data_IF_529524269820
#
_entry.id   IF_529524269820
#
_cell.length_a   1.000
_cell.length_b   1.000
_cell.length_c   1.000
_cell.angle_alpha   90.00
_cell.angle_beta   90.00
_cell.angle_gamma   90.00
#
_symmetry.space_group_name_H-M   'P 1'
#
loop_
_entity.id
_entity.type
_entity.pdbx_description
1 polymer ?
#
# COMPACT_ATOMS: atom_id res chain seq x y z
N UNK A 1 4.11 2.34 8.25
CA UNK A 1 3.28 1.72 9.11
C UNK A 1 3.00 2.28 10.57
N UNK A 2 1.51 2.10 11.07
CA UNK A 2 1.31 3.28 12.13
C UNK A 2 1.83 2.08 13.57
N UNK A 3 1.65 3.14 14.36
CA UNK A 3 2.21 2.87 15.38
C UNK A 3 1.09 1.90 16.23
N UNK A 4 0.10 2.30 16.01
CA UNK A 4 -0.99 1.41 16.65
C UNK A 4 -1.27 -0.29 15.51
N UNK A 5 -1.07 -0.19 14.35
CA UNK A 5 -0.56 -1.73 13.56
C UNK A 5 0.21 -2.78 14.75
N UNK A 6 1.96 -2.03 14.78
CA UNK A 6 2.15 -2.87 15.54
C UNK A 6 2.13 -3.11 16.98
N UNK A 7 1.06 -1.96 17.77
CA UNK A 7 0.55 -2.61 19.08
C UNK A 7 -0.36 -3.29 18.74
N UNK A 8 -1.22 -3.40 18.43
CA UNK A 8 -2.86 -4.20 17.85
C UNK A 8 -1.91 -5.84 17.74
N UNK A 9 -0.71 -6.13 16.85
CA UNK A 9 -0.36 -7.04 16.84
C UNK A 9 0.44 -7.60 17.70
N UNK A 10 1.15 -6.96 18.87
CA UNK A 10 1.79 -7.40 19.87
C UNK A 10 1.27 -7.66 21.15
N UNK A 11 -0.10 -6.82 21.13
CA UNK A 11 -1.29 -7.20 22.41
C UNK A 11 -2.42 -8.20 21.70
N UNK A 12 -2.07 -8.74 21.00
CA UNK A 12 -3.46 -9.57 20.21
C UNK A 12 -4.32 -10.24 21.27
N UNK A 13 -5.76 -9.75 20.89
CA UNK A 13 -6.81 -10.07 21.76
C UNK A 13 -7.49 -9.28 22.47
N UNK A 14 -6.51 -8.15 22.71
CA UNK A 14 -7.47 -6.66 23.26
C UNK A 14 -8.83 -6.33 22.33
N UNK A 15 -9.53 -5.40 23.16
CA UNK A 15 -10.74 -4.85 22.38
C UNK A 15 -10.24 -3.93 21.18
N UNK A 16 -9.31 -3.03 21.16
CA UNK A 16 -8.95 -2.27 20.44
C UNK A 16 -7.98 -3.01 19.14
N UNK A 17 -7.73 -4.55 19.25
CA UNK A 17 -7.46 -5.33 18.57
C UNK A 17 -8.53 -5.74 17.60
N UNK A 18 -9.64 -6.13 18.51
CA UNK A 18 -10.43 -6.93 17.52
C UNK A 18 -11.79 -5.75 16.49
N UNK A 19 -11.70 -4.62 17.54
CA UNK A 19 -12.61 -3.52 16.67
C UNK A 19 -11.53 -3.03 15.38
N UNK A 20 -10.34 -3.12 15.80
CA UNK A 20 -9.46 -2.65 14.43
C UNK A 20 -9.33 -3.50 13.28
N UNK A 21 -9.23 -4.81 13.56
CA UNK A 21 -9.40 -6.16 12.80
C UNK A 21 -10.76 -6.42 12.47
N UNK A 22 -11.38 -5.98 12.99
CA UNK A 22 -13.11 -6.32 12.29
C UNK A 22 -13.41 -4.99 11.44
N UNK A 23 -12.92 -4.00 11.01
CA UNK A 23 -13.21 -2.90 10.87
C UNK A 23 -12.02 -2.72 9.42
N UNK A 24 -10.88 -3.50 9.52
CA UNK A 24 -10.34 -3.66 8.58
C UNK A 24 -10.99 -4.67 7.70
N UNK A 25 -11.33 -5.96 8.14
CA UNK A 25 -11.75 -6.66 7.13
C UNK A 25 -12.99 -6.39 6.74
N UNK A 26 -14.18 -5.18 7.15
CA UNK A 26 -15.28 -5.07 6.56
C UNK A 26 -14.91 -4.03 5.38
N UNK A 27 -13.77 -3.34 5.42
CA UNK A 27 -13.36 -2.48 4.60
C UNK A 27 -12.33 -3.35 3.38
N UNK A 28 -11.82 -4.47 3.57
CA UNK A 28 -11.11 -5.06 2.91
C UNK A 28 -12.57 -6.12 2.02
N UNK A 29 -13.26 -5.96 2.80
CA UNK A 29 -14.40 -6.67 1.37
C UNK A 29 -14.88 -6.08 0.59
N UNK A 30 -14.64 -4.27 0.62
CA UNK A 30 -15.32 -3.84 -0.46
C UNK A 30 -14.51 -3.40 -1.63
N UNK A 31 -15.20 -3.49 -2.94
CA UNK A 31 -14.55 -3.16 -4.23
C UNK A 31 -13.68 -1.26 -3.95
N UNK A 32 -12.74 -1.70 -4.46
CA UNK A 32 -12.32 -0.38 -4.99
C UNK A 32 -12.39 0.83 -5.61
N UNK A 33 -13.73 0.07 -6.43
CA UNK A 33 -14.55 1.45 -7.23
C UNK A 33 -15.77 1.97 -6.55
N UNK A 34 -16.04 0.75 -5.27
CA UNK A 34 -17.28 1.82 -4.42
C UNK A 34 -16.72 2.23 -3.14
N UNK A 35 -15.33 2.08 -3.01
CA UNK A 35 -14.62 3.10 -2.48
C UNK A 35 -14.63 4.67 -2.83
N UNK A 36 -14.18 4.19 -4.45
CA UNK A 36 -14.16 5.58 -4.83
C UNK A 36 -15.47 6.24 -5.07
N UNK A 37 -16.30 5.83 -5.61
CA UNK A 37 -17.79 6.50 -5.49
C UNK A 37 -18.51 7.23 -4.55
N UNK A 38 -18.11 5.90 -3.07
CA UNK A 38 -18.27 6.75 -1.79
C UNK A 38 -17.87 8.39 -1.66
N UNK A 39 -16.56 7.95 -1.84
CA UNK A 39 -15.83 9.40 -1.28
C UNK A 39 -16.16 10.42 -2.61
N UNK A 40 -16.17 10.15 -3.42
CA UNK A 40 -16.90 10.79 -4.67
C UNK A 40 -17.93 11.90 -4.38
N UNK A 41 -18.97 10.92 -4.04
CA UNK A 41 -20.02 11.47 -3.98
C UNK A 41 -20.40 12.65 -2.55
N UNK A 42 -19.67 11.59 -1.28
CA UNK A 42 -19.63 12.55 -0.28
C UNK A 42 -18.82 13.45 -0.58
N UNK A 43 -17.72 13.77 -0.71
CA UNK A 43 -16.77 14.98 -0.61
C UNK A 43 -16.83 15.64 -2.00
N UNK A 44 -17.02 15.96 -3.12
CA UNK A 44 -17.34 16.47 -4.96
C UNK A 44 -18.31 16.31 -4.88
N UNK A 45 -19.34 16.15 -4.81
CA UNK A 45 -20.95 16.33 -4.85
C UNK A 45 -21.64 17.22 -3.92
N UNK A 46 -21.37 16.38 -2.72
CA UNK A 46 -22.06 16.68 -1.69
C UNK A 46 -21.59 17.68 -0.86
N UNK A 47 -20.12 17.86 -0.68
CA UNK A 47 -19.50 18.98 0.32
C UNK A 47 -18.69 19.73 -0.48
N UNK A 48 -18.70 19.71 -2.00
CA UNK A 48 -18.04 20.08 -2.92
C UNK A 48 -16.44 20.56 -2.37
N UNK A 49 -15.88 19.82 -1.77
CA UNK A 49 -14.15 20.12 -1.32
C UNK A 49 -13.48 19.61 -2.15
N UNK A 50 -13.30 19.09 -2.82
CA UNK A 50 -12.65 18.55 -3.64
C UNK A 50 -13.73 18.22 -5.46
N UNK A 51 -12.12 18.81 -6.33
CA UNK A 51 -12.76 18.66 -7.94
C UNK A 51 -13.31 16.72 -7.84
N UNK A 52 -13.89 16.66 -9.21
CA UNK A 52 -14.13 15.01 -9.39
C UNK A 52 -13.71 14.30 -10.51
N UNK A 53 -12.60 15.70 -11.20
CA UNK A 53 -12.27 15.12 -12.65
C UNK A 53 -11.09 15.78 -12.89
N UNK A 54 -10.26 15.01 -13.73
CA UNK A 54 -8.66 15.73 -14.10
C UNK A 54 -7.82 16.00 -13.05
N UNK A 55 -6.51 16.20 -13.88
CA UNK A 55 -5.64 16.67 -13.39
C UNK A 55 -5.37 17.86 -12.49
N UNK A 56 -5.92 18.74 -13.00
CA UNK A 56 -5.52 20.25 -13.27
C UNK A 56 -7.21 20.96 -13.49
N UNK A 57 -7.36 22.45 -12.88
CA UNK A 57 -8.51 22.81 -13.04
C UNK A 57 -8.31 23.75 -14.59
N UNK A 58 -9.42 24.32 -15.51
CA UNK A 58 -8.92 25.04 -16.60
C UNK A 58 -8.99 26.11 -15.77
N UNK A 59 -7.68 26.71 -17.01
CA UNK A 59 -7.11 27.80 -16.78
C UNK A 59 -6.26 28.66 -16.01
N UNK A 60 -5.24 27.23 -14.85
CA UNK A 60 -3.89 27.45 -14.25
C UNK A 60 -3.51 26.92 -15.28
N UNK A 61 -2.13 28.64 -15.11
CA UNK A 61 -1.37 28.22 -15.98
C UNK A 61 -0.03 26.80 -15.45
N UNK A 62 0.82 26.74 -16.63
CA UNK A 62 1.58 25.21 -16.47
C UNK A 62 3.08 26.25 -15.53
N UNK A 63 3.38 25.11 -14.60
CA UNK A 63 4.74 25.15 -14.27
C UNK A 63 4.59 26.90 -13.00
N UNK A 64 3.55 27.40 -12.78
CA UNK A 64 3.25 27.84 -11.41
C UNK A 64 3.19 27.20 -10.30
N UNK A 65 3.40 28.19 -9.15
CA UNK A 65 2.74 27.67 -7.56
C UNK A 65 1.44 26.68 -7.15
N UNK A 66 0.24 27.74 -7.96
CA UNK A 66 -0.76 27.49 -8.09
C UNK A 66 -1.19 26.25 -8.75
N UNK A 67 -0.24 26.27 -10.16
CA UNK A 67 -0.67 24.85 -10.82
C UNK A 67 -0.16 23.63 -9.83
N UNK A 68 0.92 23.75 -9.25
CA UNK A 68 1.26 21.88 -8.44
C UNK A 68 0.29 21.83 -7.06
N UNK A 69 -0.16 23.42 -6.08
CA UNK A 69 -1.19 23.03 -5.05
C UNK A 69 -2.56 22.61 -5.77
N UNK A 70 -3.02 23.11 -6.84
CA UNK A 70 -4.47 22.56 -7.70
C UNK A 70 -4.34 21.27 -8.39
N UNK A 71 -3.14 20.49 -8.38
CA UNK A 71 -2.76 19.20 -8.75
C UNK A 71 -2.75 18.53 -8.14
N UNK A 72 -2.16 18.90 -6.64
CA UNK A 72 -1.96 18.04 -5.61
C UNK A 72 -3.81 18.19 -4.67
N UNK A 73 -4.37 19.44 -5.09
CA UNK A 73 -5.79 19.17 -4.51
C UNK A 73 -6.97 18.16 -5.58
N UNK A 74 -6.33 17.93 -7.09
CA UNK A 74 -7.05 16.89 -7.58
C UNK A 74 -6.34 15.65 -7.37
N UNK A 75 -5.37 15.29 -6.58
CA UNK A 75 -4.58 14.06 -6.64
C UNK A 75 -5.15 13.56 -5.11
N UNK A 76 -5.65 14.35 -4.27
CA UNK A 76 -6.00 14.06 -2.79
C UNK A 76 -6.82 12.87 -3.00
N UNK A 77 -7.83 12.84 -3.50
CA UNK A 77 -9.61 11.93 -3.80
C UNK A 77 -8.73 10.63 -3.82
N UNK A 78 -8.23 10.49 -5.39
CA UNK A 78 -7.97 9.44 -5.94
C UNK A 78 -6.53 8.33 -5.01
N UNK A 79 -5.75 9.41 -4.51
CA UNK A 79 -4.61 9.01 -3.61
C UNK A 79 -5.48 8.40 -2.61
N UNK A 80 -6.22 9.11 -1.66
CA UNK A 80 -7.05 8.54 -0.42
C UNK A 80 -7.97 7.14 -0.43
N UNK A 81 -8.58 7.08 -1.96
CA UNK A 81 -9.09 5.99 -2.39
C UNK A 81 -8.65 4.82 -2.56
N UNK A 82 -7.55 5.14 -2.98
CA UNK A 82 -6.06 3.51 -2.97
C UNK A 82 -5.77 3.50 -1.64
N UNK A 83 -5.37 4.41 -0.97
CA UNK A 83 -4.88 4.22 0.76
C UNK A 83 -5.94 3.15 1.43
N UNK A 84 -6.99 3.83 1.28
CA UNK A 84 -8.27 3.32 2.00
C UNK A 84 -8.40 1.57 1.50
N UNK A 85 -8.38 1.56 0.25
CA UNK A 85 -8.69 0.33 -0.54
C UNK A 85 -7.54 -0.57 0.01
N UNK A 86 -6.35 -0.19 0.01
CA UNK A 86 -4.82 -1.25 0.16
C UNK A 86 -4.76 -1.29 1.79
N UNK A 87 -5.16 -0.44 2.45
CA UNK A 87 -4.52 -0.57 3.85
C UNK A 87 -4.91 -1.47 4.52
N UNK A 88 -5.93 -2.10 4.87
CA UNK A 88 -6.70 -3.64 5.19
C UNK A 88 -5.91 -5.15 5.09
N UNK A 89 -5.33 -5.35 3.84
CA UNK A 89 -4.65 -6.25 3.46
C UNK A 89 -3.02 -6.49 4.09
N UNK A 90 -2.68 -4.80 3.94
CA UNK A 90 -1.67 -4.58 4.68
C UNK A 90 -1.46 -4.67 6.23
N UNK A 91 -2.38 -4.20 6.79
CA UNK A 91 -3.10 -4.18 8.10
C UNK A 91 -2.61 -6.14 8.65
N UNK A 92 -3.67 -6.38 8.02
CA UNK A 92 -4.04 -8.14 8.06
C UNK A 92 -2.59 -8.64 8.06
N UNK A 93 -1.92 -8.76 7.05
CA UNK A 93 -0.64 -9.21 6.83
C UNK A 93 0.56 -9.00 7.97
N UNK A 94 0.71 -7.58 8.15
CA UNK A 94 1.48 -7.09 9.22
C UNK A 94 0.51 -7.85 10.43
N UNK A 95 -0.06 -7.45 10.83
CA UNK A 95 -0.90 -8.07 12.20
C UNK A 95 -0.53 -9.19 12.48
N UNK A 96 -0.77 -10.33 11.63
CA UNK A 96 -0.19 -12.01 11.15
C UNK A 96 1.31 -12.03 11.74
N UNK A 97 2.10 -11.38 10.85
CA UNK A 97 3.41 -11.56 10.81
C UNK A 97 3.98 -11.18 12.12
N UNK A 98 3.54 -9.90 12.96
CA UNK A 98 3.82 -9.70 14.17
C UNK A 98 3.35 -10.70 15.06
N UNK A 99 2.32 -11.13 14.82
CA UNK A 99 1.71 -12.20 16.25
C UNK A 99 2.60 -13.54 15.52
N UNK A 100 2.94 -13.97 14.97
CA UNK A 100 3.80 -15.39 14.56
C UNK A 100 5.06 -14.86 14.86
N UNK A 101 5.96 -13.92 14.79
CA UNK A 101 7.23 -13.56 15.01
C UNK A 101 7.12 -13.43 16.98
N UNK A 102 5.97 -13.16 17.66
CA UNK A 102 6.00 -12.53 18.80
C UNK A 102 5.96 -13.85 19.59
N UNK A 103 5.53 -15.13 19.06
CA UNK A 103 5.31 -16.51 19.92
C UNK A 103 6.36 -17.37 19.37
N UNK A 104 7.91 -16.83 18.92
CA UNK A 104 9.05 -17.59 18.49
C UNK A 104 9.70 -18.02 19.47
N UNK A 105 10.41 -18.88 19.68
CA UNK A 105 10.80 -19.54 20.77
C UNK A 105 12.28 -18.28 21.47
N UNK A 106 13.06 -17.43 20.46
CA UNK A 106 13.53 -16.65 20.98
C UNK A 106 12.99 -15.57 21.49
N UNK A 107 12.38 -15.24 20.82
CA UNK A 107 11.33 -14.28 21.51
C UNK A 107 10.78 -14.26 22.93
N UNK A 108 10.46 -16.01 23.16
CA UNK A 108 10.40 -15.98 24.37
C UNK A 108 11.55 -16.39 25.44
N UNK A 109 12.69 -16.72 24.93
CA UNK A 109 13.53 -16.60 25.66
C UNK A 109 14.33 -15.21 26.51
N UNK A 110 14.36 -14.36 25.24
CA UNK A 110 14.36 -12.85 25.08
C UNK A 110 13.58 -12.43 26.47
N UNK A 111 12.12 -13.21 26.57
CA UNK A 111 11.25 -12.44 27.91
C UNK A 111 11.50 -13.29 29.37
N UNK A 112 12.38 -14.69 28.95
CA UNK A 112 13.06 -15.47 30.01
C UNK A 112 14.23 -14.93 30.83
N UNK A 113 14.89 -14.14 29.71
CA UNK A 113 16.35 -13.58 30.19
C UNK A 113 15.95 -12.11 30.87
N UNK A 114 14.48 -11.92 30.80
CA UNK A 114 14.17 -10.64 31.97
C UNK A 114 14.77 -9.28 30.71
N UNK A 115 14.57 -9.34 29.44
CA UNK A 115 15.06 -8.03 28.54
C UNK A 115 13.59 -7.22 28.59
N UNK A 116 14.05 -6.00 28.21
CA UNK A 116 13.16 -5.01 28.39
C UNK A 116 11.93 -4.82 27.37
N UNK A 117 10.90 -4.90 27.38
CA UNK A 117 10.12 -4.99 26.08
C UNK A 117 10.44 -4.20 25.23
N UNK A 118 10.57 -3.23 25.34
CA UNK A 118 11.25 -2.20 24.52
C UNK A 118 12.91 -2.72 23.47
N UNK A 119 13.17 -3.52 24.08
CA UNK A 119 14.96 -4.55 23.13
C UNK A 119 13.87 -5.61 22.82
N UNK A 120 12.93 -6.16 23.35
CA UNK A 120 12.69 -7.20 22.75
C UNK A 120 11.76 -6.73 21.08
N UNK A 121 10.77 -5.71 21.55
CA UNK A 121 10.30 -5.03 20.06
C UNK A 121 10.88 -5.00 19.12
N UNK A 122 12.50 -4.13 19.26
CA UNK A 122 13.13 -3.26 18.24
C UNK A 122 13.84 -4.25 17.82
N UNK A 123 14.91 -5.04 18.93
CA UNK A 123 16.10 -5.76 18.68
C UNK A 123 15.44 -7.06 18.01
N UNK A 124 14.50 -7.59 18.48
CA UNK A 124 14.15 -9.23 17.47
C UNK A 124 13.07 -8.93 16.97
N UNK A 125 11.73 -8.40 17.46
CA UNK A 125 10.91 -8.49 16.56
C UNK A 125 10.41 -7.51 15.02
N UNK A 126 11.06 -6.60 15.29
CA UNK A 126 11.33 -5.42 14.25
C UNK A 126 12.06 -5.98 13.26
N UNK A 127 13.38 -6.63 13.63
CA UNK A 127 14.14 -7.56 12.45
C UNK A 127 13.61 -8.17 11.88
N UNK A 128 12.68 -9.07 12.19
CA UNK A 128 12.13 -10.14 11.87
C UNK A 128 10.85 -10.25 10.75
N UNK A 129 10.25 -8.70 11.29
CA UNK A 129 9.11 -8.06 10.42
C UNK A 129 9.53 -7.26 8.94
N UNK A 130 11.14 -7.17 8.92
CA UNK A 130 11.67 -5.91 8.34
C UNK A 130 10.91 -6.54 6.77
N UNK A 131 11.53 -8.16 6.47
CA UNK A 131 11.82 -8.57 5.30
C UNK A 131 10.64 -8.55 4.87
N UNK A 132 9.15 -8.83 5.15
CA UNK A 132 7.78 -8.78 4.29
C UNK A 132 7.31 -7.64 4.53
N UNK A 133 7.68 -6.47 5.36
CA UNK A 133 7.59 -5.73 4.80
C UNK A 133 7.75 -4.38 3.91
N UNK A 134 9.63 -4.74 3.70
CA UNK A 134 10.45 -4.14 2.85
C UNK A 134 9.40 -4.66 0.90
N UNK A 135 9.50 -6.40 1.51
CA UNK A 135 8.97 -7.13 -0.14
C UNK A 135 7.46 -6.20 -0.42
N UNK A 136 6.70 -5.99 0.88
CA UNK A 136 4.99 -5.62 0.76
C UNK A 136 5.16 -3.94 0.12
N UNK A 137 6.42 -3.11 0.61
CA UNK A 137 6.50 -1.88 0.02
C UNK A 137 6.94 -1.96 -1.39
N UNK A 138 7.89 -2.65 -1.90
CA UNK A 138 8.60 -2.96 -3.27
C UNK A 138 7.07 -3.04 -4.16
N UNK A 139 6.28 -4.05 -3.62
CA UNK A 139 5.10 -4.21 -4.51
C UNK A 139 4.33 -3.32 -4.59
N UNK A 140 4.42 -2.42 -3.61
CA UNK A 140 3.51 -1.68 -3.86
C UNK A 140 3.84 -0.38 -4.43
N UNK A 141 4.41 -0.08 -5.01
CA UNK A 141 5.58 0.99 -5.84
C UNK A 141 5.15 0.59 -6.85
N UNK A 142 5.62 -0.83 -7.48
CA UNK A 142 4.88 -1.29 -8.62
C UNK A 142 3.65 -1.25 -9.00
N UNK A 143 2.68 -1.46 -8.03
CA UNK A 143 1.31 -1.12 -7.99
C UNK A 143 1.06 0.13 -8.46
N UNK A 144 1.68 1.14 -7.66
CA UNK A 144 1.40 2.98 -8.08
C UNK A 144 1.48 2.97 -9.39
N UNK A 145 2.61 2.77 -9.79
CA UNK A 145 3.57 2.88 -11.41
C UNK A 145 2.61 2.00 -12.26
N UNK A 146 2.02 1.05 -12.38
CA UNK A 146 1.45 0.12 -13.23
C UNK A 146 -0.43 0.86 -13.35
N UNK A 147 -0.35 1.63 -12.36
CA UNK A 147 -1.51 2.91 -12.31
C UNK A 147 -3.09 2.06 -11.90
N UNK A 148 -4.16 2.44 -11.33
CA UNK A 148 -5.31 1.58 -10.89
C UNK A 148 -6.17 2.15 -12.27
N UNK A 149 -6.62 1.13 -13.01
CA UNK A 149 -7.27 1.21 -14.07
C UNK A 149 -8.92 2.04 -13.85
N UNK A 150 -9.71 1.06 -12.20
CA UNK A 150 -10.63 1.78 -11.74
C UNK A 150 -10.74 3.11 -11.24
N UNK A 151 -9.70 3.61 -10.71
CA UNK A 151 -9.60 5.09 -10.10
C UNK A 151 -9.06 5.80 -11.13
N UNK A 152 -8.49 5.76 -12.00
CA UNK A 152 -8.25 6.75 -12.80
C UNK A 152 -9.24 6.63 -13.41
N UNK A 153 -10.07 6.29 -14.56
CA UNK A 153 -11.21 6.23 -15.22
C UNK A 153 -12.60 6.78 -14.46
N UNK A 154 -12.66 6.25 -13.03
CA UNK A 154 -13.81 7.51 -11.99
C UNK A 154 -13.32 8.14 -11.86
N UNK A 155 -12.01 9.03 -11.79
CA UNK A 155 -11.55 10.47 -11.43
C UNK A 155 -11.43 10.97 -12.84
N UNK A 156 -11.46 10.27 -14.18
CA UNK A 156 -10.80 11.14 -15.29
C UNK A 156 -9.05 11.11 -15.83
N UNK A 157 -8.61 10.25 -14.32
CA UNK A 157 -6.89 10.77 -14.32
C UNK A 157 -6.12 10.23 -15.51
N UNK A 158 -6.00 11.01 -16.53
CA UNK A 158 -4.86 10.36 -17.49
C UNK A 158 -3.69 9.63 -16.65
N UNK A 159 -3.51 8.10 -16.82
CA UNK A 159 -2.55 6.85 -16.21
C UNK A 159 -2.45 6.00 -17.17
N UNK A 160 -1.44 5.03 -17.03
CA UNK A 160 -1.13 3.80 -17.45
C UNK A 160 -2.28 2.69 -17.65
N UNK A 161 -3.22 2.71 -16.78
CA UNK A 161 -4.72 2.50 -16.39
C UNK A 161 -5.79 2.96 -17.46
N UNK A 162 -6.14 3.66 -17.30
CA UNK A 162 -6.54 4.74 -18.55
C UNK A 162 -6.39 4.32 -20.07
N UNK A 163 -4.73 4.50 -20.21
CA UNK A 163 -4.34 4.38 -21.18
C UNK A 163 -4.62 3.03 -21.71
N UNK A 164 -4.46 1.66 -20.86
CA UNK A 164 -4.82 0.74 -20.70
C UNK A 164 -6.66 0.04 -21.64
N UNK A 165 -7.05 0.95 -20.68
CA UNK A 165 -8.17 1.07 -20.79
C UNK A 165 -8.86 1.75 -22.17
N UNK A 166 -8.39 2.57 -22.77
CA UNK A 166 -8.43 2.72 -24.15
C UNK A 166 -7.99 2.14 -25.01
N UNK A 167 -6.93 1.35 -24.97
CA UNK A 167 -6.27 0.78 -25.83
C UNK A 167 -7.51 -0.47 -25.87
N UNK A 168 -8.36 -1.36 -25.07
CA UNK A 168 -8.58 -2.57 -25.06
C UNK A 168 -10.25 -2.05 -25.59
N UNK A 169 -10.31 -0.97 -25.76
CA UNK A 169 -12.21 0.05 -26.08
C UNK A 169 -11.37 -0.19 -28.16
N UNK A 170 -10.29 0.77 -28.24
CA UNK A 170 -10.02 0.66 -29.99
C UNK A 170 -9.42 -0.47 -30.26
N UNK A 171 -9.33 -1.96 -29.62
CA UNK A 171 -8.52 -2.86 -30.04
C UNK A 171 -6.94 -2.77 -30.30
N UNK A 172 -5.95 -2.02 -29.86
CA UNK A 172 -5.10 -1.57 -30.57
C UNK A 172 -4.16 -2.78 -29.46
N UNK A 173 -3.93 -4.12 -29.82
CA UNK A 173 -3.04 -4.31 -29.52
C UNK A 173 -1.52 -4.64 -29.39
N UNK A 174 -1.00 -3.98 -30.04
CA UNK A 174 0.41 -3.46 -29.81
C UNK A 174 0.54 -2.39 -28.66
N UNK A 175 -0.42 -1.35 -28.65
CA UNK A 175 -0.10 -0.64 -27.94
C UNK A 175 -0.69 -1.40 -26.33
N UNK A 176 -1.64 -2.22 -26.15
CA UNK A 176 -2.10 -2.99 -24.78
C UNK A 176 -0.60 -4.19 -24.40
N UNK A 177 -0.02 -4.52 -25.45
CA UNK A 177 1.06 -5.49 -24.93
C UNK A 177 2.14 -4.46 -24.39
N UNK A 178 2.70 -3.15 -25.51
CA UNK A 178 3.22 -2.11 -24.88
C UNK A 178 3.02 -1.66 -23.42
N UNK A 179 2.17 -1.58 -23.03
CA UNK A 179 1.51 -1.55 -21.67
C UNK A 179 1.92 -2.54 -20.57
N UNK A 180 1.13 -3.77 -21.10
CA UNK A 180 1.72 -4.86 -20.20
C UNK A 180 3.14 -5.30 -19.84
N UNK A 181 3.53 -5.25 -21.07
CA UNK A 181 4.95 -5.15 -21.14
C UNK A 181 5.97 -3.98 -20.24
N UNK A 182 5.93 -3.02 -19.97
CA UNK A 182 6.49 -1.79 -19.13
C UNK A 182 6.08 -1.91 -17.34
N UNK A 183 4.55 -2.27 -17.32
CA UNK A 183 3.81 -2.55 -16.16
C UNK A 183 4.60 -3.89 -15.44
N UNK A 184 4.86 -4.63 -16.34
CA UNK A 184 5.15 -6.30 -15.85
C UNK A 184 6.88 -6.07 -15.69
N UNK A 185 7.68 -5.32 -16.72
CA UNK A 185 9.03 -4.98 -16.62
C UNK A 185 8.93 -4.04 -15.18
N UNK A 186 8.09 -3.39 -14.90
CA UNK A 186 8.48 -2.43 -13.61
C UNK A 186 8.16 -2.95 -12.29
N UNK A 187 7.45 -4.01 -12.43
CA UNK A 187 6.99 -4.51 -11.08
C UNK A 187 8.01 -5.88 -10.83
N UNK A 188 8.98 -6.03 -11.85
CA UNK A 188 9.95 -7.14 -11.57
C UNK A 188 10.83 -6.27 -11.30
N UNK A 189 11.50 -5.57 -11.33
CA UNK A 189 12.72 -4.51 -11.18
C UNK A 189 12.36 -3.91 -10.06
N UNK A 190 11.01 -4.24 -9.47
CA UNK A 190 10.44 -3.55 -8.29
C UNK A 190 10.73 -4.51 -7.11
N UNK A 191 10.80 -5.85 -7.17
CA UNK A 191 10.39 -7.01 -6.54
C UNK A 191 12.46 -6.99 -6.27
N UNK A 192 12.93 -6.86 -7.33
CA UNK A 192 14.62 -7.50 -7.66
C UNK A 192 15.01 -6.43 -6.46
N UNK A 193 14.79 -4.82 -6.87
CA UNK A 193 14.95 -3.88 -5.68
C UNK A 193 14.89 -4.28 -4.10
N UNK A 194 13.73 -4.66 -3.93
CA UNK A 194 13.19 -5.21 -2.73
C UNK A 194 14.32 -5.71 -1.70
N UNK A 195 14.00 -7.04 -2.77
CA UNK A 195 14.71 -7.95 -2.61
C UNK A 195 16.14 -7.79 -2.09
N UNK A 196 17.25 -7.35 -3.30
CA UNK A 196 18.73 -6.23 -3.21
C UNK A 196 18.68 -5.76 -1.23
N UNK A 197 17.76 -5.04 -1.22
CA UNK A 197 17.69 -4.23 0.10
C UNK A 197 17.30 -4.79 1.34
N UNK A 198 16.67 -6.16 1.08
CA UNK A 198 16.05 -7.07 2.65
C UNK A 198 17.56 -8.21 2.66
N UNK A 199 18.32 -8.33 1.18
CA UNK A 199 19.71 -8.54 1.50
C UNK A 199 20.80 -7.87 2.35
N UNK A 200 20.60 -6.42 1.90
CA UNK A 200 21.72 -5.70 2.69
C UNK A 200 21.30 -5.73 4.50
N UNK A 201 20.15 -5.64 4.34
CA UNK A 201 19.28 -5.05 5.84
C UNK A 201 19.50 -6.26 6.68
N UNK A 202 19.38 -7.25 6.11
CA UNK A 202 19.52 -8.87 7.14
C UNK A 202 20.14 -9.91 6.62
N UNK A 203 21.80 -10.30 6.74
CA UNK A 203 22.74 -11.05 5.84
C UNK A 203 22.58 -12.44 6.39
N UNK A 204 21.54 -12.33 7.13
CA UNK A 204 20.77 -14.27 7.59
C UNK A 204 19.96 -14.82 6.34
N UNK A 205 19.50 -13.84 5.28
CA UNK A 205 18.57 -14.06 4.41
C UNK A 205 19.83 -14.35 3.04
N UNK A 206 21.02 -14.17 3.24
CA UNK A 206 22.17 -13.98 2.05
C UNK A 206 22.78 -15.64 2.26
N UNK A 207 22.23 -16.86 3.26
CA UNK A 207 23.28 -18.19 3.78
C UNK A 207 21.91 -19.11 3.34
N UNK A 208 20.83 -18.81 3.04
CA UNK A 208 19.94 -19.85 2.50
C UNK A 208 19.37 -20.56 3.51
N UNK A 209 19.30 -19.74 4.92
CA UNK A 209 19.23 -20.61 6.40
C UNK A 209 18.04 -20.35 6.47
N UNK A 210 16.85 -21.82 5.99
CA UNK A 210 15.55 -21.88 6.96
C UNK A 210 15.89 -21.79 7.98
N UNK A 211 14.79 -22.04 9.07
CA UNK A 211 14.35 -21.93 10.55
C UNK A 211 15.32 -23.29 10.93
N UNK A 212 16.31 -23.26 11.51
CA UNK A 212 16.49 -24.21 12.20
C UNK A 212 16.25 -24.27 13.98
#
# INVERSE_FOLDING_TARGET
MCIRDRHCGYKKGNVLDKLSTTFQIIVNTMPTFLIALVLMILFCFRQRWFPYTGLNSTGVAPGTAAYLLDRIHHLILPVLTLTIAAAPSRYLLMRNTVSQVTEEKYVLYAKERGLSNHKIKFGYILKNIAQPFITMVGMSVSTCIGGSLVVENIFSIGGMGSLLSDAVYTLDYPLMQGILFVTTAVMTISIVVSDVICILIDPKVRFGGGPV
#
